data_IF_276684751862
#
_entry.id   IF_276684751862
#
_cell.length_a   1.000
_cell.length_b   1.000
_cell.length_c   1.000
_cell.angle_alpha   90.00
_cell.angle_beta   90.00
_cell.angle_gamma   90.00
#
_symmetry.space_group_name_H-M   'P 1'
#
loop_
_entity.id
_entity.type
_entity.pdbx_description
1 polymer ?
#
# COMPACT_ATOMS: atom_id res chain seq x y z
N UNK A 1 -15.82 5.33 0.69
CA UNK A 1 -14.88 4.35 0.35
C UNK A 1 -15.40 3.41 -0.46
N UNK A 2 -15.18 2.66 -1.54
CA UNK A 2 -15.58 1.81 -2.11
C UNK A 2 -14.59 0.48 -2.12
N UNK A 3 -14.64 -0.02 -1.07
CA UNK A 3 -13.62 -1.07 -0.69
C UNK A 3 -13.87 -2.41 -1.61
N UNK A 4 -14.79 -3.24 -1.94
CA UNK A 4 -15.31 -4.19 -3.22
C UNK A 4 -14.62 -4.01 -4.62
N UNK A 5 -14.84 -2.56 -4.76
CA UNK A 5 -14.49 -2.21 -6.21
C UNK A 5 -13.08 -1.96 -6.41
N UNK A 6 -12.16 -2.24 -5.55
CA UNK A 6 -10.64 -1.77 -5.28
C UNK A 6 -9.96 -3.22 -5.68
N UNK A 7 -10.73 -4.41 -5.39
CA UNK A 7 -10.29 -5.73 -6.26
C UNK A 7 -10.81 -5.34 -7.83
N UNK A 8 -11.64 -4.99 -8.03
CA UNK A 8 -12.19 -4.75 -9.73
C UNK A 8 -11.71 -3.97 -10.38
N UNK A 9 -10.39 -3.01 -9.79
CA UNK A 9 -10.06 -1.81 -10.30
C UNK A 9 -8.99 -2.26 -11.40
N UNK A 10 -8.19 -3.46 -11.05
CA UNK A 10 -7.41 -4.06 -11.94
C UNK A 10 -7.92 -4.31 -13.03
N UNK A 11 -9.08 -4.90 -13.78
CA UNK A 11 -9.85 -5.20 -14.51
C UNK A 11 -10.29 -4.05 -15.35
N UNK A 12 -10.06 -2.75 -15.13
CA UNK A 12 -10.70 -1.56 -15.74
C UNK A 12 -9.67 -1.01 -16.71
N UNK A 13 -8.35 -1.63 -16.83
CA UNK A 13 -7.64 -1.07 -18.13
C UNK A 13 -7.93 -2.49 -19.46
N UNK A 14 -7.99 -1.68 -20.36
CA UNK A 14 -8.07 -2.40 -21.57
C UNK A 14 -7.04 -3.60 -21.95
N UNK A 15 -5.60 -3.04 -21.51
CA UNK A 15 -4.48 -3.96 -21.24
C UNK A 15 -4.54 -5.09 -19.85
N UNK A 16 -5.41 -5.01 -18.82
CA UNK A 16 -5.47 -5.33 -18.29
C UNK A 16 -4.65 -6.95 -17.57
N UNK A 17 -4.89 -7.79 -18.50
CA UNK A 17 -4.09 -8.63 -18.35
C UNK A 17 -2.69 -9.04 -18.51
N UNK A 18 -2.08 -8.08 -19.80
CA UNK A 18 -1.03 -7.36 -19.90
C UNK A 18 0.18 -6.92 -18.68
N UNK A 19 -1.21 -5.96 -18.29
CA UNK A 19 -0.49 -4.91 -17.01
C UNK A 19 -0.75 -6.03 -15.59
N UNK A 20 -1.25 -6.95 -15.67
CA UNK A 20 -0.87 -8.17 -14.59
C UNK A 20 0.15 -9.22 -14.59
N UNK A 21 0.14 -9.61 -15.96
CA UNK A 21 1.43 -10.40 -16.10
C UNK A 21 2.80 -9.49 -15.98
N UNK A 22 2.58 -8.03 -16.06
CA UNK A 22 4.15 -7.30 -16.29
C UNK A 22 4.06 -7.13 -14.38
N UNK A 23 3.76 -6.90 -13.96
CA UNK A 23 3.54 -6.70 -12.09
C UNK A 23 3.71 -8.48 -11.51
N UNK A 24 3.10 -9.47 -11.63
CA UNK A 24 3.91 -10.89 -11.78
C UNK A 24 5.25 -11.19 -12.34
N UNK A 25 5.76 -10.28 -13.32
CA UNK A 25 7.58 -10.66 -13.45
C UNK A 25 7.94 -9.68 -12.96
N UNK A 26 7.41 -8.27 -12.59
CA UNK A 26 8.79 -7.87 -11.42
C UNK A 26 8.28 -8.52 -9.94
N UNK A 27 7.13 -9.00 -9.68
CA UNK A 27 7.52 -9.83 -8.31
C UNK A 27 8.58 -10.89 -8.48
N UNK A 28 8.75 -11.25 -9.12
CA UNK A 28 10.07 -12.20 -9.38
C UNK A 28 11.19 -11.62 -9.30
N UNK A 29 11.13 -10.12 -9.36
CA UNK A 29 12.92 -9.47 -9.60
C UNK A 29 13.04 -8.90 -8.28
N UNK A 30 14.05 -10.02 -6.99
CA UNK A 30 13.77 -9.30 -5.75
C UNK A 30 14.74 -7.67 -5.84
N UNK A 31 13.94 -7.11 -4.96
CA UNK A 31 14.03 -5.40 -4.38
C UNK A 31 13.82 -4.30 -6.03
N UNK A 32 14.89 -4.09 -7.36
CA UNK A 32 15.00 -3.94 -7.98
C UNK A 32 12.93 -3.91 -8.56
N UNK A 33 12.31 -4.76 -9.13
CA UNK A 33 11.16 -4.84 -9.60
C UNK A 33 9.82 -4.91 -8.98
N UNK A 34 10.14 -4.89 -7.02
CA UNK A 34 9.35 -4.17 -5.84
C UNK A 34 9.72 -2.90 -5.89
N UNK A 35 10.71 -2.15 -6.35
CA UNK A 35 11.39 -0.40 -6.21
C UNK A 35 10.12 -0.07 -7.59
N UNK A 36 9.96 -0.90 -8.83
CA UNK A 36 9.47 -0.21 -9.91
C UNK A 36 7.83 -0.34 -9.70
N UNK A 37 7.71 -1.51 -9.11
CA UNK A 37 6.11 -1.73 -9.37
C UNK A 37 5.59 -0.70 -8.41
N UNK A 38 6.27 -0.33 -7.15
CA UNK A 38 6.10 0.70 -6.07
C UNK A 38 6.01 2.13 -7.22
N UNK A 39 6.72 2.40 -7.95
CA UNK A 39 6.83 3.70 -8.73
C UNK A 39 5.17 3.34 -9.80
N UNK A 40 5.18 2.58 -10.45
CA UNK A 40 4.31 2.15 -11.44
C UNK A 40 2.84 2.27 -10.57
N UNK A 41 2.61 2.50 -9.75
CA UNK A 41 1.77 2.23 -8.57
C UNK A 41 1.36 4.06 -8.22
N UNK A 42 2.18 4.38 -7.97
CA UNK A 42 2.01 5.97 -7.62
C UNK A 42 2.34 6.24 -8.62
N UNK A 43 2.45 6.09 -9.90
CA UNK A 43 2.14 6.61 -11.41
C UNK A 43 0.83 6.65 -11.83
N UNK A 44 0.02 5.05 -11.52
CA UNK A 44 -1.32 5.18 -11.53
C UNK A 44 -1.97 6.38 -10.38
N UNK A 45 -1.85 6.24 -9.03
CA UNK A 45 -2.45 7.20 -7.99
C UNK A 45 -2.22 8.54 -8.40
N UNK A 46 -1.46 8.76 -8.82
CA UNK A 46 -1.35 10.39 -9.55
C UNK A 46 -1.94 11.14 -10.85
N UNK A 47 -1.70 9.76 -11.81
CA UNK A 47 -2.81 9.72 -13.10
C UNK A 47 -4.26 10.27 -12.49
N UNK A 48 -5.02 9.54 -11.64
CA UNK A 48 -6.34 9.12 -11.32
C UNK A 48 -6.71 10.91 -10.59
N UNK A 49 -5.56 10.87 -9.76
CA UNK A 49 -5.68 12.30 -8.92
C UNK A 49 -5.71 12.96 -10.10
N UNK A 50 -4.98 13.73 -10.74
CA UNK A 50 -4.92 14.83 -11.80
C UNK A 50 -6.04 14.73 -12.34
N UNK A 51 -6.79 13.67 -13.34
CA UNK A 51 -7.81 13.34 -13.71
C UNK A 51 -9.13 13.92 -13.64
N UNK A 52 -9.47 13.21 -11.64
CA UNK A 52 -10.28 13.73 -11.27
C UNK A 52 -10.86 12.14 -11.77
N UNK A 53 -10.42 10.55 -12.59
CA UNK A 53 -11.40 9.55 -13.06
C UNK A 53 -10.69 8.27 -12.22
N UNK A 54 -11.70 7.74 -11.74
CA UNK A 54 -11.07 6.24 -11.16
C UNK A 54 -11.49 4.82 -12.13
N UNK A 55 -12.05 5.47 -13.53
CA UNK A 55 -12.31 4.42 -14.40
C UNK A 55 -11.31 4.23 -15.51
N UNK A 56 -10.43 4.67 -15.26
CA UNK A 56 -8.95 4.37 -16.29
C UNK A 56 -7.82 4.59 -15.61
N UNK A 57 -6.89 3.99 -15.84
CA UNK A 57 -5.52 4.10 -15.59
C UNK A 57 -4.68 3.55 -16.44
N UNK A 58 -2.71 4.36 -16.33
CA UNK A 58 -2.13 3.72 -17.30
C UNK A 58 -1.54 2.56 -17.36
N UNK A 59 -1.49 2.13 -18.59
CA UNK A 59 -0.84 0.78 -18.56
C UNK A 59 0.61 0.66 -17.95
N UNK A 60 1.44 -0.57 -18.01
CA UNK A 60 2.29 -0.48 -17.39
C UNK A 60 3.27 -0.33 -19.30
N UNK A 61 4.13 0.28 -18.88
CA UNK A 61 5.78 0.56 -19.89
C UNK A 61 6.64 -0.17 -20.01
N UNK A 62 7.23 -0.66 -20.26
CA UNK A 62 8.67 -1.24 -20.21
C UNK A 62 9.90 0.09 -20.64
N UNK A 63 9.12 0.83 -21.36
CA UNK A 63 10.29 1.66 -21.49
C UNK A 63 9.97 3.45 -21.07
N UNK A 64 9.31 3.22 -19.74
CA UNK A 64 9.09 3.71 -18.29
C UNK A 64 9.68 3.37 -17.34
N UNK A 65 10.43 2.00 -17.50
CA UNK A 65 11.10 1.43 -16.50
C UNK A 65 12.06 2.39 -15.40
N UNK A 66 12.67 3.25 -16.13
CA UNK A 66 13.61 4.40 -15.24
C UNK A 66 12.49 5.32 -14.28
N UNK A 67 11.87 5.71 -15.11
CA UNK A 67 11.07 6.61 -14.42
C UNK A 67 9.84 6.16 -13.19
N UNK A 68 9.55 4.71 -13.17
CA UNK A 68 8.69 3.69 -12.25
C UNK A 68 10.15 3.71 -10.98
N UNK A 69 11.46 3.57 -11.88
CA UNK A 69 12.43 2.78 -10.43
C UNK A 69 12.45 4.22 -9.56
N UNK A 70 12.83 5.85 -10.41
CA UNK A 70 13.29 7.11 -10.29
C UNK A 70 11.70 7.70 -9.13
N UNK A 71 10.75 7.21 -9.27
CA UNK A 71 9.73 7.32 -8.93
C UNK A 71 9.29 6.67 -7.62
N UNK A 72 9.31 5.06 -7.58
CA UNK A 72 9.80 4.37 -6.47
C UNK A 72 10.65 3.70 -5.53
N UNK A 73 11.90 4.78 -5.93
CA UNK A 73 12.88 4.97 -4.69
C UNK A 73 12.46 5.34 -3.52
N UNK A 74 11.40 6.60 -3.67
CA UNK A 74 11.61 7.17 -1.99
C UNK A 74 10.37 6.68 -1.39
N UNK A 75 9.37 5.90 -1.71
CA UNK A 75 8.42 5.52 -0.54
C UNK A 75 9.29 4.03 -0.31
N UNK A 76 10.54 3.44 -1.23
CA UNK A 76 10.82 2.14 -0.78
C UNK A 76 11.56 2.34 0.23
N UNK A 77 12.56 3.59 0.27
CA UNK A 77 13.86 3.62 0.80
C UNK A 77 12.82 4.20 2.31
N UNK A 78 11.69 4.80 2.47
CA UNK A 78 11.45 5.47 3.30
C UNK A 78 10.64 4.43 4.34
N UNK A 79 10.16 3.49 3.70
CA UNK A 79 9.50 1.98 4.24
C UNK A 79 10.74 1.12 4.41
N UNK A 80 11.54 1.34 3.99
CA UNK A 80 12.63 0.48 4.28
C UNK A 80 13.51 0.93 5.53
N UNK A 81 13.37 2.44 5.54
CA UNK A 81 14.23 2.92 6.92
C UNK A 81 13.07 2.62 8.31
N UNK A 82 11.96 3.02 7.91
CA UNK A 82 10.99 2.46 8.79
C UNK A 82 10.84 1.24 9.55
N UNK A 83 10.70 0.02 8.43
CA UNK A 83 10.92 -0.97 8.76
C UNK A 83 12.40 -1.35 9.33
N UNK A 84 13.33 -0.74 9.32
CA UNK A 84 14.90 -1.04 9.71
C UNK A 84 14.88 -0.60 11.60
N UNK A 85 14.00 0.75 11.36
CA UNK A 85 13.74 1.11 13.02
C UNK A 85 12.91 0.71 13.86
N UNK A 86 11.87 0.27 13.39
CA UNK A 86 10.85 -0.60 14.21
C UNK A 86 10.87 -1.87 13.93
N UNK A 87 11.37 -2.78 13.11
CA UNK A 87 11.44 -4.12 12.68
C UNK A 87 12.02 -4.40 14.15
N UNK A 88 13.36 -4.25 14.63
CA UNK A 88 14.31 -4.80 16.22
C UNK A 88 13.86 -4.59 17.11
N UNK A 89 13.32 -3.51 17.02
CA UNK A 89 12.67 -3.45 18.67
C UNK A 89 11.03 -4.14 18.88
N UNK A 90 10.27 -4.51 17.60
CA UNK A 90 8.90 -5.60 18.02
C UNK A 90 9.34 -6.16 17.66
N UNK A 91 10.36 -7.02 17.38
CA UNK A 91 11.14 -8.43 17.08
C UNK A 91 11.69 -8.89 18.33
N UNK A 92 12.37 -7.87 19.02
CA UNK A 92 12.75 -8.26 20.64
C UNK A 92 11.76 -8.13 21.19
N UNK A 93 11.13 -7.44 21.20
CA UNK A 93 10.03 -7.55 22.57
C UNK A 93 9.30 -8.51 22.10
N UNK A 94 8.51 -8.93 20.91
CA UNK A 94 7.94 -10.41 20.63
C UNK A 94 8.83 -11.49 20.86
N UNK A 95 10.47 -11.75 20.80
CA UNK A 95 10.99 -12.83 21.28
C UNK A 95 11.13 -12.67 23.20
N UNK A 96 10.95 -11.37 23.47
CA UNK A 96 11.11 -11.78 24.89
C UNK A 96 9.46 -12.30 25.53
N UNK A 97 9.07 -11.54 24.79
CA UNK A 97 7.44 -12.25 25.19
C UNK A 97 6.92 -14.24 24.84
N UNK A 98 7.58 -14.49 23.63
CA UNK A 98 8.14 -15.63 23.63
C UNK A 98 8.98 -16.30 24.39
N UNK A 99 9.96 -16.26 24.71
CA UNK A 99 11.12 -16.45 25.52
C UNK A 99 10.50 -16.49 27.54
N UNK A 100 9.71 -15.15 27.86
CA UNK A 100 9.05 -15.39 29.34
C UNK A 100 8.01 -16.87 29.13
N UNK A 101 7.01 -16.83 27.66
CA UNK A 101 6.53 -17.89 27.38
C UNK A 101 6.91 -19.52 27.84
N UNK A 102 7.78 -19.62 26.96
CA UNK A 102 8.61 -20.86 26.76
C UNK A 102 9.27 -21.02 28.19
N UNK A 103 10.20 -20.11 29.06
CA UNK A 103 10.76 -19.95 30.39
C UNK A 103 9.63 -20.39 31.68
N UNK A 104 7.98 -20.18 31.08
CA UNK A 104 7.43 -20.48 32.11
C UNK A 104 7.43 -22.20 32.41
N UNK A 105 7.43 -22.70 33.10
CA UNK A 105 7.89 -24.06 32.96
C UNK A 105 6.05 -24.99 32.44
N UNK A 106 6.10 -25.10 31.78
CA UNK A 106 4.54 -25.59 30.58
C UNK A 106 4.09 -26.53 31.54
N UNK A 107 4.49 -27.62 32.06
CA UNK A 107 3.93 -28.68 32.58
C UNK A 107 3.51 -28.39 33.94
N UNK A 108 3.87 -27.33 34.54
CA UNK A 108 3.03 -26.28 35.74
C UNK A 108 1.81 -25.50 35.54
N UNK A 109 1.61 -24.98 33.94
CA UNK A 109 0.30 -23.88 34.10
C UNK A 109 -0.65 -25.18 33.93
N UNK A 110 -1.77 -24.45 34.10
CA UNK A 110 -3.09 -25.21 33.83
C UNK A 110 -3.11 -24.77 32.24
N UNK A 111 -3.65 -26.06 31.24
CA UNK A 111 -3.97 -25.70 29.50
C UNK A 111 -4.66 -24.43 29.60
N UNK A 112 -6.06 -24.11 30.72
CA UNK A 112 -6.55 -22.80 30.21
C UNK A 112 -5.62 -21.60 30.47
N UNK A 113 -4.88 -21.31 31.80
CA UNK A 113 -4.02 -20.31 31.62
C UNK A 113 -3.15 -20.32 30.23
N UNK A 114 -2.32 -21.27 29.46
CA UNK A 114 -1.57 -21.15 28.36
C UNK A 114 -1.78 -21.20 27.40
N UNK A 115 -3.59 -21.42 27.05
CA UNK A 115 -4.35 -20.74 25.98
C UNK A 115 -4.73 -19.01 26.41
N UNK A 116 -4.85 -18.70 27.29
CA UNK A 116 -4.78 -17.27 27.55
C UNK A 116 -3.75 -16.41 27.35
N UNK A 117 -2.47 -16.95 27.60
CA UNK A 117 -1.43 -16.88 27.45
C UNK A 117 -1.29 -16.18 26.08
N UNK A 118 -1.55 -17.49 25.16
CA UNK A 118 -1.24 -17.44 23.69
C UNK A 118 -2.15 -16.53 23.16
N UNK A 119 -3.60 -16.27 23.48
CA UNK A 119 -4.47 -15.14 23.15
C UNK A 119 -3.75 -13.78 23.27
N UNK A 120 -3.69 -13.46 24.56
CA UNK A 120 -2.76 -12.01 24.44
C UNK A 120 -1.39 -12.10 24.01
N UNK A 121 -0.59 -12.54 23.22
CA UNK A 121 0.63 -12.69 22.74
C UNK A 121 0.01 -12.28 21.09
N UNK A 122 -0.63 -13.49 20.60
CA UNK A 122 -1.76 -13.42 19.50
C UNK A 122 -1.79 -11.82 19.29
N UNK A 123 -2.70 -11.30 20.45
CA UNK A 123 -3.29 -9.99 20.55
C UNK A 123 -2.19 -8.69 19.92
N UNK A 124 -1.37 -9.49 20.86
CA UNK A 124 -0.28 -7.79 20.95
C UNK A 124 0.57 -8.09 19.75
N UNK A 125 0.70 -9.49 19.09
CA UNK A 125 1.44 -9.20 17.69
C UNK A 125 0.38 -8.49 16.37
N UNK A 126 -1.33 -8.78 16.65
CA UNK A 126 -1.82 -8.41 15.40
C UNK A 126 -1.81 -6.85 15.73
N UNK A 127 -1.85 -6.47 17.27
CA UNK A 127 -1.98 -4.77 17.15
C UNK A 127 -1.24 -3.93 16.80
N UNK A 128 0.53 -4.93 17.41
CA UNK A 128 1.67 -4.23 16.48
C UNK A 128 1.34 -3.73 15.28
N UNK A 129 1.23 -5.34 14.31
CA UNK A 129 1.07 -5.30 13.13
C UNK A 129 0.31 -3.96 12.33
N UNK A 130 -1.03 -3.87 13.03
CA UNK A 130 -1.56 -2.92 13.02
C UNK A 130 -0.97 -1.48 12.83
N UNK A 131 -0.66 -1.40 14.00
CA UNK A 131 -0.01 0.52 14.23
C UNK A 131 1.08 0.33 13.31
N UNK A 132 1.93 -0.78 13.23
CA UNK A 132 3.25 -0.39 11.70
C UNK A 132 2.69 -0.07 10.50
N UNK A 133 1.54 -0.57 10.23
CA UNK A 133 0.71 -0.41 8.90
C UNK A 133 0.31 0.69 8.89
N UNK A 134 -0.71 1.30 10.02
CA UNK A 134 -0.81 2.84 10.12
C UNK A 134 -0.09 3.86 10.30
N UNK A 135 1.17 3.77 10.45
CA UNK A 135 2.21 4.58 10.57
C UNK A 135 2.58 5.00 9.27
N UNK A 136 2.86 3.69 8.52
CA UNK A 136 3.48 3.78 7.15
C UNK A 136 2.98 4.43 6.34
N UNK A 137 1.53 4.54 6.48
CA UNK A 137 0.72 5.12 4.88
C UNK A 137 1.34 6.52 4.94
N UNK A 138 0.88 7.55 5.69
CA UNK A 138 1.01 9.28 5.23
C UNK A 138 2.78 9.43 5.25
N UNK A 139 3.16 8.71 5.41
CA UNK A 139 4.96 8.58 4.99
C UNK A 139 5.27 7.58 3.82
N UNK A 140 4.97 6.72 3.67
CA UNK A 140 4.84 6.20 2.02
C UNK A 140 4.03 6.90 1.07
N UNK A 141 2.72 7.40 1.38
CA UNK A 141 1.76 8.38 0.55
C UNK A 141 2.84 9.49 -0.03
N UNK A 142 3.28 9.78 0.99
CA UNK A 142 3.73 11.49 1.10
C UNK A 142 4.89 11.03 -0.03
N UNK A 143 5.84 10.36 0.16
CA UNK A 143 7.24 9.84 -0.37
C UNK A 143 6.50 9.78 -2.10
N UNK A 144 5.97 8.75 -2.13
CA UNK A 144 5.72 8.39 -3.45
C UNK A 144 5.22 9.40 -4.06
N UNK A 145 4.03 10.23 -3.66
CA UNK A 145 3.43 11.37 -4.65
C UNK A 145 4.32 12.37 -4.84
N UNK A 146 5.29 12.73 -3.57
CA UNK A 146 6.47 13.92 -4.05
C UNK A 146 7.31 13.73 -4.34
N UNK A 147 7.56 12.54 -4.70
CA UNK A 147 8.94 11.76 -5.07
C UNK A 147 10.01 12.71 -3.91
N UNK A 148 10.04 12.68 -2.90
CA UNK A 148 10.96 12.86 -2.27
C UNK A 148 11.19 12.53 -1.01
N UNK A 149 12.96 11.70 -0.30
CA UNK A 149 12.48 11.44 0.55
C UNK A 149 12.11 11.74 1.90
N UNK A 150 12.45 12.89 2.00
CA UNK A 150 12.39 13.91 3.59
C UNK A 150 11.13 14.40 3.68
N UNK A 151 10.30 14.36 2.69
CA UNK A 151 8.78 14.66 2.64
C UNK A 151 7.77 13.89 3.27
N UNK A 152 8.12 12.57 3.63
CA UNK A 152 7.01 11.83 4.42
C UNK A 152 6.95 11.45 5.60
N UNK A 153 8.64 12.24 5.60
CA UNK A 153 8.89 12.59 7.66
C UNK A 153 8.51 13.64 8.22
N UNK A 154 7.54 14.44 7.51
CA UNK A 154 6.75 15.50 8.32
C UNK A 154 5.94 15.51 9.18
N UNK A 155 6.60 15.96 10.21
CA UNK A 155 5.51 15.57 11.51
C UNK A 155 3.81 15.95 11.35
N UNK A 156 3.81 17.44 10.70
CA UNK A 156 2.83 18.24 10.80
C UNK A 156 1.77 17.07 9.83
N UNK A 157 1.91 17.34 8.67
CA UNK A 157 1.42 16.61 7.59
C UNK A 157 0.87 14.69 8.54
N UNK A 158 1.86 14.60 9.26
CA UNK A 158 1.34 12.95 9.85
C UNK A 158 0.16 13.14 10.84
N UNK A 159 0.81 14.21 11.97
CA UNK A 159 -1.06 14.41 12.43
C UNK A 159 -2.24 14.91 12.03
N UNK A 160 -1.88 15.91 10.62
CA UNK A 160 -2.90 16.06 10.38
C UNK A 160 -3.86 14.88 9.97
N UNK A 161 -2.85 13.66 8.96
CA UNK A 161 -3.85 13.41 7.92
C UNK A 161 -4.31 11.72 9.26
N UNK A 162 -3.75 11.54 10.33
CA UNK A 162 -4.75 10.66 11.65
C UNK A 162 -5.75 11.43 11.73
N UNK A 163 -5.64 12.89 12.27
CA UNK A 163 -6.61 13.83 12.68
C UNK A 163 -7.65 13.88 11.84
N UNK A 164 -7.69 13.46 10.81
CA UNK A 164 -8.86 13.67 9.41
C UNK A 164 -8.99 12.00 9.35
N UNK A 165 -8.36 11.38 8.32
CA UNK A 165 -8.33 10.08 8.27
C UNK A 165 -8.37 8.44 8.83
N UNK A 166 -7.49 8.96 9.93
CA UNK A 166 -7.40 8.01 10.66
C UNK A 166 -8.16 6.16 11.78
N UNK A 167 -9.04 7.10 11.53
CA UNK A 167 -10.20 5.41 11.53
C UNK A 167 -10.46 4.85 10.50
N UNK A 168 -10.75 5.93 9.36
CA UNK A 168 -10.96 5.67 8.02
C UNK A 168 -9.88 4.50 7.36
N UNK A 169 -8.39 4.75 7.95
CA UNK A 169 -7.48 4.01 7.10
C UNK A 169 -7.38 2.60 8.30
N UNK A 170 -7.58 2.49 9.46
CA UNK A 170 -7.77 1.48 10.37
C UNK A 170 -8.89 0.62 9.44
N UNK A 171 -10.04 1.05 8.43
CA UNK A 171 -10.97 0.36 8.49
C UNK A 171 -10.64 -0.26 6.80
N UNK A 172 -9.68 0.53 6.37
CA UNK A 172 -8.71 0.38 5.63
C UNK A 172 -8.10 -1.44 5.56
N UNK A 173 -7.28 -0.71 6.36
CA UNK A 173 -6.28 -2.31 7.16
C UNK A 173 -7.28 -3.30 7.33
N UNK A 174 -8.05 -3.22 8.22
CA UNK A 174 -8.81 -4.25 8.46
C UNK A 174 -9.19 -5.06 7.35
N UNK A 175 -10.40 -4.27 6.52
CA UNK A 175 -10.48 -4.79 5.15
C UNK A 175 -10.11 -5.63 4.04
N UNK A 176 -8.49 -4.85 4.35
CA UNK A 176 -7.31 -5.62 3.53
C UNK A 176 -6.89 -6.90 4.12
N UNK A 177 -6.52 -7.18 5.64
CA UNK A 177 -5.82 -8.22 6.42
C UNK A 177 -7.46 -9.44 6.52
N UNK A 178 -8.87 -8.53 6.49
CA UNK A 178 -9.85 -9.61 6.10
C UNK A 178 -9.66 -10.05 5.06
N UNK A 179 -10.07 -9.69 3.89
CA UNK A 179 -9.68 -10.41 2.75
C UNK A 179 -8.73 -10.46 1.39
N UNK A 180 -7.66 -9.84 2.01
CA UNK A 180 -6.40 -10.33 1.10
C UNK A 180 -6.43 -12.08 1.23
N UNK A 181 -6.21 -12.60 2.70
CA UNK A 181 -6.12 -14.07 2.93
C UNK A 181 -6.75 -14.90 2.41
N UNK A 182 -8.41 -14.67 1.22
CA UNK A 182 -8.52 -15.34 1.08
C UNK A 182 -8.78 -15.09 -0.39
N UNK A 183 -8.51 -14.01 -1.13
CA UNK A 183 -7.79 -13.62 -2.83
C UNK A 183 -6.40 -14.56 -2.94
N UNK A 184 -5.88 -14.76 -2.01
CA UNK A 184 -4.51 -15.60 -2.10
C UNK A 184 -4.45 -16.99 -1.84
N UNK A 185 -5.65 -17.31 -0.84
CA UNK A 185 -6.32 -19.31 -0.80
C UNK A 185 -7.02 -19.39 -2.24
N UNK A 186 -7.66 -18.49 -2.93
CA UNK A 186 -8.27 -19.05 -4.03
C UNK A 186 -7.48 -19.09 -5.25
N UNK A 187 -5.91 -18.20 -5.05
CA UNK A 187 -4.59 -18.23 -5.80
C UNK A 187 -3.95 -19.62 -5.36
N UNK A 188 -3.88 -19.57 -4.11
CA UNK A 188 -3.53 -21.03 -4.10
C UNK A 188 -4.18 -22.37 -4.56
N UNK A 189 -5.55 -22.18 -4.60
CA UNK A 189 -5.90 -23.54 -5.04
C UNK A 189 -6.04 -23.81 -6.69
N UNK A 190 -6.07 -22.82 -7.56
CA UNK A 190 -4.92 -22.92 -8.85
C UNK A 190 -3.73 -22.98 -8.94
N UNK A 191 -3.26 -24.50 -7.98
CA UNK A 191 -2.03 -25.26 -8.58
C UNK A 191 -0.64 -24.44 -8.19
N UNK A 192 -0.96 -23.57 -6.48
CA UNK A 192 0.20 -22.48 -6.07
C UNK A 192 0.34 -21.70 -7.18
N UNK A 193 0.73 -22.15 -8.75
CA UNK A 193 1.25 -21.03 -9.91
C UNK A 193 0.16 -19.39 -9.32
N UNK A 194 -1.30 -19.50 -9.15
CA UNK A 194 -2.06 -18.34 -8.98
C UNK A 194 -1.80 -17.77 -7.66
N UNK A 195 -1.41 -18.17 -6.96
CA UNK A 195 -0.28 -16.74 -5.74
C UNK A 195 -0.43 -15.98 -6.56
N UNK A 196 0.68 -15.82 -7.38
CA UNK A 196 1.38 -15.07 -8.20
C UNK A 196 0.12 -13.52 -8.70
N UNK A 197 -0.68 -13.82 -9.63
CA UNK A 197 -1.44 -12.91 -9.96
C UNK A 197 -2.50 -13.09 -8.92
N UNK A 198 -3.19 -13.73 -7.55
CA UNK A 198 -3.44 -13.12 -6.92
C UNK A 198 -2.68 -11.66 -5.49
N UNK A 199 -1.79 -12.00 -6.00
CA UNK A 199 -0.71 -10.98 -5.32
C UNK A 199 -0.80 -10.21 -5.80
N UNK A 200 -0.72 -10.21 -7.00
CA UNK A 200 -0.55 -8.75 -8.59
C UNK A 200 -2.08 -8.33 -7.91
N UNK A 201 -3.35 -8.83 -8.34
CA UNK A 201 -4.55 -8.07 -7.44
C UNK A 201 -4.59 -7.78 -6.02
N UNK A 202 -4.35 -8.22 -5.26
CA UNK A 202 -3.95 -7.29 -3.82
C UNK A 202 -3.18 -5.94 -4.05
N UNK A 203 -2.19 -6.22 -4.74
CA UNK A 203 -1.18 -5.10 -4.82
C UNK A 203 -1.93 -3.71 -5.28
N UNK A 204 -2.57 -3.53 -6.43
CA UNK A 204 -3.40 -3.24 -7.53
C UNK A 204 -5.09 -2.95 -6.33
N UNK A 205 -5.46 -3.54 -5.42
CA UNK A 205 -6.34 -2.90 -4.70
C UNK A 205 -6.26 -2.18 -3.83
N UNK A 206 -4.54 -2.73 -2.94
CA UNK A 206 -3.96 -1.69 -1.72
C UNK A 206 -3.73 -0.37 -2.20
N UNK A 207 -3.27 -0.30 -3.77
CA UNK A 207 -2.92 1.17 -4.27
C UNK A 207 -4.24 2.32 -4.38
N UNK A 208 -5.13 1.35 -4.83
CA UNK A 208 -6.66 1.67 -5.10
C UNK A 208 -7.05 2.31 -4.02
N UNK A 209 -7.08 1.65 -2.92
CA UNK A 209 -7.52 1.72 -1.26
C UNK A 209 -6.85 3.14 -0.92
N UNK A 210 -5.39 3.40 -1.57
CA UNK A 210 -4.20 4.34 -0.83
C UNK A 210 -4.98 5.49 -0.90
N UNK A 211 -5.22 5.37 -3.39
CA UNK A 211 -5.85 6.01 -3.83
C UNK A 211 -6.91 6.74 -2.98
N UNK A 212 -7.68 6.47 -2.52
CA UNK A 212 -8.94 6.63 -2.34
C UNK A 212 -9.01 7.45 -0.56
N UNK A 213 -7.75 6.65 -0.01
CA UNK A 213 -8.12 7.19 1.36
C UNK A 213 -6.98 8.83 1.31
N UNK A 214 -6.60 8.62 0.26
CA UNK A 214 -5.91 10.10 -0.12
C UNK A 214 -6.74 11.00 -0.96
N UNK A 215 -7.98 10.81 -1.74
CA UNK A 215 -9.50 11.90 -2.29
C UNK A 215 -10.31 11.89 -0.80
N UNK A 216 -10.37 11.22 -0.09
CA UNK A 216 -10.79 11.35 1.37
C UNK A 216 -10.32 12.02 2.44
N UNK A 217 -8.73 12.43 2.62
CA UNK A 217 -7.93 13.00 3.28
C UNK A 217 -8.05 14.59 2.77
N UNK A 218 -8.55 14.64 1.55
CA UNK A 218 -8.64 16.20 0.79
C UNK A 218 -10.06 16.38 0.81
N UNK A 219 -11.03 15.82 1.00
CA UNK A 219 -12.19 15.94 1.10
C UNK A 219 -12.53 16.31 2.43
N UNK A 220 -12.13 16.43 3.73
CA UNK A 220 -11.89 16.53 5.17
C UNK A 220 -10.81 17.59 5.20
N UNK A 221 -10.57 18.73 3.88
CA UNK A 221 -10.20 19.61 4.03
C UNK A 221 -8.30 19.34 4.28
N UNK A 222 -7.27 18.45 3.72
CA UNK A 222 -6.34 18.00 3.81
C UNK A 222 -5.48 19.25 3.02
N UNK A 223 -4.25 19.13 3.52
CA UNK A 223 -3.40 20.11 2.52
C UNK A 223 -3.18 19.01 1.19
N UNK A 224 -3.24 19.48 0.16
CA UNK A 224 -3.12 18.61 -0.91
C UNK A 224 -1.49 18.17 -0.93
N UNK A 225 -1.33 17.02 -1.44
CA UNK A 225 0.66 16.93 -1.79
C UNK A 225 1.25 17.89 -2.91
N UNK A 226 2.13 17.97 -2.97
CA UNK A 226 2.55 18.95 -4.30
C UNK A 226 3.34 18.16 -5.47
N UNK A 227 2.76 17.89 -6.42
CA UNK A 227 3.18 16.95 -7.47
C UNK A 227 4.04 17.61 -8.41
N UNK A 228 5.02 17.17 -8.69
CA UNK A 228 6.31 17.42 -9.36
C UNK A 228 5.54 17.49 -11.00
N UNK A 229 6.27 18.37 -11.89
CA UNK A 229 5.46 18.50 -12.94
C UNK A 229 4.96 16.97 -13.65
N UNK A 230 4.10 16.89 -14.83
CA UNK A 230 3.97 15.46 -15.63
C UNK A 230 5.02 15.49 -16.18
N UNK A 231 6.07 14.54 -16.66
CA UNK A 231 6.87 14.31 -17.30
C UNK A 231 6.23 13.31 -18.19
N UNK A 232 4.95 13.12 -18.53
CA UNK A 232 4.32 12.38 -19.73
C UNK A 232 4.40 13.42 -20.98
N UNK A 233 4.51 12.98 -22.21
CA UNK A 233 4.07 13.90 -23.23
C UNK A 233 2.47 13.30 -22.97
N UNK A 234 1.36 14.01 -23.25
CA UNK A 234 -0.18 14.08 -23.53
C UNK A 234 -0.24 13.30 -24.13
N UNK A 235 0.30 12.71 -25.47
CA UNK A 235 0.25 12.11 -26.73
C UNK A 235 -0.08 10.61 -26.57
N UNK A 236 0.59 9.92 -25.39
CA UNK A 236 0.89 8.75 -24.90
C UNK A 236 -0.61 7.72 -24.61
N UNK A 237 -1.46 8.57 -24.58
CA UNK A 237 -2.99 7.60 -24.32
C UNK A 237 -3.78 7.45 -24.71
N UNK A 238 -3.57 8.00 -26.23
CA UNK A 238 -4.72 8.10 -27.35
C UNK A 238 -5.78 9.21 -26.77
N UNK A 239 -5.94 9.52 -26.01
CA UNK A 239 -7.36 10.56 -25.49
C UNK A 239 -6.38 12.16 -25.82
N UNK A 240 -7.43 12.61 -26.20
CA UNK A 240 -7.25 14.07 -26.65
C UNK A 240 -7.69 14.66 -25.42
N UNK A 241 -6.58 15.55 -24.42
CA UNK A 241 -6.70 16.37 -23.58
C UNK A 241 -7.88 17.29 -23.61
N UNK A 242 -9.30 16.77 -23.17
CA UNK A 242 -10.13 17.64 -22.86
C UNK A 242 -9.73 18.24 -21.84
N UNK A 243 -9.33 19.29 -22.23
CA UNK A 243 -8.79 20.73 -20.92
C UNK A 243 -10.54 20.95 -20.41
N UNK A 244 -10.85 20.33 -19.53
CA UNK A 244 -11.80 20.81 -18.67
C UNK A 244 -11.37 21.86 -17.56
N UNK A 245 -11.74 23.30 -18.22
CA UNK A 245 -11.25 24.35 -17.78
C UNK A 245 -12.17 24.89 -16.59
N UNK A 246 -12.50 23.56 -15.87
CA UNK A 246 -12.90 23.74 -14.36
C UNK A 246 -12.76 22.79 -13.01
N UNK A 247 -11.20 22.03 -13.85
CA UNK A 247 -10.92 20.86 -12.84
C UNK A 247 -10.41 20.61 -11.64
N UNK A 248 -10.02 22.50 -11.60
CA UNK A 248 -9.59 22.86 -10.20
C UNK A 248 -10.05 23.98 -9.62
N UNK A 249 -10.96 24.24 -8.64
CA UNK A 249 -11.32 25.01 -7.62
C UNK A 249 -10.58 25.48 -6.68
N UNK A 250 -9.99 26.50 -6.48
CA UNK A 250 -8.76 27.16 -5.78
C UNK A 250 -9.68 26.93 -4.30
#
# INVERSE_FOLDING_TARGET
MHYFRAYGFMFRSKNWLTNMLLVVVCLFIPVVGQIVLIGYMFDVIEYMHRRGRDDHYPDFDFNRLVSYLTRGIWPFLADFLLGMLLAPPLAGGYMVVVFLWLGVEQKRLEPEIALIFTIIIAAVALATLVLVSIVRFPIYLKCGLQQEFGAGFSWRFFWDFFGRVGVTALLVLLFEMITAPFVLLAGALLCFVGIYPANAMIIYCQHHLLYQLYQEYLREGGAPIPLKPEERPAQHYGEEIVEDPNAYPE
#
